data_IF_813016215614
#
_entry.id   IF_813016215614
#
_cell.length_a   1.000
_cell.length_b   1.000
_cell.length_c   1.000
_cell.angle_alpha   90.00
_cell.angle_beta   90.00
_cell.angle_gamma   90.00
#
_symmetry.space_group_name_H-M   'P 1'
#
loop_
_entity.id
_entity.type
_entity.pdbx_description
1 polymer ?
#
# COMPACT_ATOMS: atom_id res chain seq x y z
N UNK A 1 9.34 7.87 21.40
CA UNK A 1 10.32 6.98 22.48
C UNK A 1 11.85 6.52 22.57
N UNK A 2 12.04 5.53 21.78
CA UNK A 2 13.56 5.35 21.33
C UNK A 2 14.51 6.27 20.59
N UNK A 3 13.93 7.13 20.14
CA UNK A 3 14.36 7.86 19.09
C UNK A 3 14.50 9.45 19.39
N UNK A 4 13.75 9.40 20.81
CA UNK A 4 13.39 11.18 20.95
C UNK A 4 12.24 11.99 20.88
N UNK A 5 11.50 11.06 19.49
CA UNK A 5 10.77 11.62 18.57
C UNK A 5 9.45 11.98 19.78
N UNK A 6 9.06 10.94 20.59
CA UNK A 6 7.52 11.26 21.39
C UNK A 6 7.58 10.68 22.67
N UNK A 7 7.15 11.29 23.23
CA UNK A 7 6.81 10.64 24.84
C UNK A 7 6.96 9.39 25.41
N UNK A 8 6.89 8.85 25.94
CA UNK A 8 6.51 7.45 26.45
C UNK A 8 5.05 7.62 26.74
N UNK A 9 4.04 6.97 26.19
CA UNK A 9 2.95 6.68 26.94
C UNK A 9 2.61 6.30 28.05
N UNK A 10 2.31 6.75 29.10
CA UNK A 10 1.99 7.05 30.74
C UNK A 10 0.40 6.45 31.02
N UNK A 11 -0.31 6.84 30.11
CA UNK A 11 -1.85 6.01 30.18
C UNK A 11 -1.77 4.80 28.99
N UNK A 12 -2.13 3.87 30.11
CA UNK A 12 -2.71 2.72 29.53
C UNK A 12 -3.74 2.56 28.42
N UNK A 13 -4.53 3.47 28.57
CA UNK A 13 -6.11 3.46 28.01
C UNK A 13 -5.96 4.00 26.57
N UNK A 14 -4.70 5.13 26.91
CA UNK A 14 -4.45 5.76 25.52
C UNK A 14 -3.60 4.81 24.30
N UNK A 15 -2.61 4.49 24.90
CA UNK A 15 -1.95 3.05 24.50
C UNK A 15 -3.09 1.68 23.91
N UNK A 16 -3.46 1.40 24.70
CA UNK A 16 -4.88 0.81 24.08
C UNK A 16 -5.82 0.83 22.80
N UNK A 17 -5.72 2.00 23.09
CA UNK A 17 -6.48 3.05 22.18
C UNK A 17 -6.08 2.88 21.19
N UNK A 18 -5.15 3.73 21.01
CA UNK A 18 -4.21 3.28 19.88
C UNK A 18 -4.09 2.18 18.92
N UNK A 19 -3.61 0.92 19.57
CA UNK A 19 -3.49 -0.23 19.28
C UNK A 19 -4.80 -0.90 18.76
N UNK A 20 -5.53 -0.31 19.41
CA UNK A 20 -7.07 -1.11 18.92
C UNK A 20 -8.12 0.05 18.01
N UNK A 21 -7.32 1.01 17.16
CA UNK A 21 -8.32 1.76 16.55
C UNK A 21 -8.35 0.99 15.35
N UNK A 22 -9.46 0.81 15.02
CA UNK A 22 -10.08 -0.08 13.89
C UNK A 22 -9.99 0.17 12.71
N UNK A 23 -9.83 1.45 12.26
CA UNK A 23 -9.87 1.56 11.02
C UNK A 23 -8.49 1.36 10.20
N UNK A 24 -7.28 1.57 11.47
CA UNK A 24 -5.99 1.53 11.11
C UNK A 24 -6.03 -0.28 10.78
N UNK A 25 -6.35 -1.21 11.85
CA UNK A 25 -6.32 -2.62 11.54
C UNK A 25 -6.75 -3.65 10.38
N UNK A 26 -5.95 -4.75 9.98
CA UNK A 26 -5.79 -5.37 8.99
C UNK A 26 -5.06 -4.31 7.62
N UNK A 27 -6.00 -4.15 6.73
CA UNK A 27 -5.51 -3.08 5.79
C UNK A 27 -5.76 -2.03 5.72
N UNK A 28 -5.59 -1.37 7.13
CA UNK A 28 -5.41 0.17 7.04
C UNK A 28 -4.58 0.82 6.64
N UNK A 29 -4.08 2.33 6.59
CA UNK A 29 -3.01 2.71 6.81
C UNK A 29 -2.20 2.57 7.86
N UNK A 30 -1.12 2.41 7.68
CA UNK A 30 0.12 2.42 8.85
C UNK A 30 0.22 3.30 9.40
N UNK A 31 -0.57 3.33 10.65
CA UNK A 31 -0.58 5.10 11.75
C UNK A 31 0.66 4.98 12.44
N UNK A 32 1.58 5.82 12.48
CA UNK A 32 2.44 5.90 13.56
C UNK A 32 2.00 6.89 14.88
N UNK A 33 2.38 6.32 15.85
CA UNK A 33 2.08 7.01 17.12
C UNK A 33 2.22 8.54 17.15
N UNK A 34 3.27 8.76 16.56
CA UNK A 34 3.72 10.42 16.49
C UNK A 34 2.32 11.18 16.04
N UNK A 35 1.88 10.69 14.84
CA UNK A 35 0.92 11.00 13.75
C UNK A 35 -0.13 11.63 14.12
N UNK A 36 -0.64 10.56 16.08
CA UNK A 36 -2.19 10.59 16.22
C UNK A 36 -1.90 11.12 17.97
N UNK A 37 -0.43 10.90 18.49
CA UNK A 37 -0.37 10.72 19.96
C UNK A 37 -0.90 12.15 20.28
N UNK A 38 -1.26 13.31 19.80
CA UNK A 38 -1.89 14.76 20.17
C UNK A 38 -3.34 14.24 19.84
N UNK A 39 -3.70 13.83 19.08
CA UNK A 39 -5.34 13.62 18.47
C UNK A 39 -5.97 12.45 20.01
N UNK A 40 -4.84 11.50 20.57
CA UNK A 40 -5.97 10.69 21.13
C UNK A 40 -6.33 11.54 22.32
N UNK A 41 -5.76 12.42 22.73
CA UNK A 41 -6.07 13.42 24.10
C UNK A 41 -6.93 14.65 23.70
N UNK A 42 -6.75 15.13 22.99
CA UNK A 42 -7.32 16.74 22.21
C UNK A 42 -7.63 16.42 21.23
N UNK A 43 -8.32 15.65 20.34
CA UNK A 43 -9.32 15.89 19.07
C UNK A 43 -10.46 16.47 19.41
N UNK A 44 -10.88 17.46 18.37
CA UNK A 44 -12.38 17.59 18.31
C UNK A 44 -12.68 17.50 16.94
N UNK A 45 -13.93 16.93 16.83
CA UNK A 45 -14.82 16.85 15.69
C UNK A 45 -15.43 17.83 14.99
N UNK A 46 -15.36 18.15 13.82
CA UNK A 46 -16.67 19.41 13.36
C UNK A 46 -17.35 18.82 12.97
N UNK A 47 -18.51 19.87 12.18
CA UNK A 47 -19.52 19.02 11.21
C UNK A 47 -18.45 19.01 9.54
N UNK A 48 -17.53 19.75 9.99
CA UNK A 48 -16.84 19.99 8.08
C UNK A 48 -16.30 18.40 8.44
N UNK A 49 -15.57 18.25 9.37
CA UNK A 49 -14.63 16.83 9.08
C UNK A 49 -15.66 15.46 9.44
N UNK A 50 -16.57 15.49 10.03
CA UNK A 50 -17.97 14.47 10.16
C UNK A 50 -18.09 14.82 8.51
N UNK A 51 -18.45 15.73 7.57
CA UNK A 51 -18.99 15.50 6.32
C UNK A 51 -17.83 15.30 5.23
N UNK A 52 -16.26 15.61 5.48
CA UNK A 52 -15.76 15.09 4.55
C UNK A 52 -14.90 13.32 4.90
N UNK A 53 -15.13 13.33 6.09
CA UNK A 53 -14.72 11.49 6.58
C UNK A 53 -16.02 10.81 5.72
N UNK A 54 -17.27 11.15 5.86
CA UNK A 54 -18.45 10.64 5.21
C UNK A 54 -18.44 10.55 4.03
N UNK A 55 -17.98 11.59 3.69
CA UNK A 55 -18.21 11.70 1.56
C UNK A 55 -16.26 10.32 1.61
N UNK A 56 -15.51 10.85 1.95
CA UNK A 56 -14.31 9.78 1.41
C UNK A 56 -14.69 8.59 2.16
N UNK A 57 -15.60 7.97 2.79
CA UNK A 57 -15.98 7.07 3.18
C UNK A 57 -16.72 6.01 2.11
N UNK A 58 -17.79 6.78 1.66
CA UNK A 58 -18.33 6.61 0.18
C UNK A 58 -18.01 6.59 -0.51
N UNK A 59 -17.18 7.31 -1.18
CA UNK A 59 -16.08 7.19 -2.27
C UNK A 59 -15.02 5.69 -1.90
N UNK A 60 -14.40 5.48 -0.92
CA UNK A 60 -13.94 4.44 -0.77
C UNK A 60 -14.57 3.15 -1.04
N UNK A 61 -16.08 3.18 -0.13
CA UNK A 61 -16.75 1.42 -0.61
C UNK A 61 -17.48 2.17 -1.91
N UNK A 62 -17.65 3.41 -2.81
CA UNK A 62 -17.66 3.09 -4.40
C UNK A 62 -17.17 2.62 -4.84
N UNK A 63 -15.33 2.78 -4.77
CA UNK A 63 -14.49 2.35 -5.52
C UNK A 63 -14.38 0.57 -5.11
N UNK A 64 -14.43 0.22 -3.70
CA UNK A 64 -14.60 -1.49 -3.84
C UNK A 64 -16.35 -2.13 -4.63
N UNK A 65 -16.98 -1.59 -4.41
CA UNK A 65 -18.76 -2.38 -5.17
C UNK A 65 -18.59 -1.49 -6.22
N UNK A 66 -18.67 -0.84 -6.96
CA UNK A 66 -18.81 -0.51 -7.81
C UNK A 66 -17.23 -0.80 -8.87
N UNK A 67 -16.46 -0.89 -8.50
CA UNK A 67 -14.91 -0.69 -9.26
C UNK A 67 -14.65 -2.13 -9.25
N UNK A 68 -13.41 -2.10 -8.15
CA UNK A 68 -13.33 -3.60 -8.05
C UNK A 68 -13.71 -4.82 -7.98
N UNK A 69 -15.27 -4.89 -7.39
CA UNK A 69 -15.95 -6.01 -7.34
C UNK A 69 -16.15 -6.42 -9.13
N UNK A 70 -16.02 -5.81 -9.92
CA UNK A 70 -16.80 -5.82 -11.26
C UNK A 70 -15.73 -6.05 -11.81
N UNK A 71 -14.67 -5.65 -11.50
CA UNK A 71 -13.37 -5.59 -12.36
C UNK A 71 -13.14 -7.07 -11.64
N UNK A 72 -12.94 -7.63 -10.83
CA UNK A 72 -12.70 -8.91 -10.73
C UNK A 72 -13.54 -10.22 -11.24
N UNK A 73 -14.78 -9.55 -11.44
CA UNK A 73 -15.42 -10.53 -12.39
C UNK A 73 -15.23 -10.77 -13.60
N UNK A 74 -14.40 -9.96 -14.51
CA UNK A 74 -14.11 -9.26 -15.55
C UNK A 74 -12.42 -9.74 -15.65
N UNK A 75 -11.68 -10.13 -14.37
CA UNK A 75 -10.41 -10.98 -14.16
C UNK A 75 -10.90 -12.83 -14.17
N UNK A 76 -11.79 -13.08 -13.44
CA UNK A 76 -12.67 -14.23 -13.27
C UNK A 76 -13.14 -14.80 -14.82
N UNK A 77 -14.05 -13.81 -15.87
CA UNK A 77 -14.22 -14.47 -17.08
C UNK A 77 -12.98 -14.30 -18.04
N UNK A 78 -11.95 -13.05 -18.13
CA UNK A 78 -10.89 -13.72 -18.32
C UNK A 78 -9.76 -14.26 -18.84
N UNK A 79 -9.97 -14.93 -17.32
CA UNK A 79 -8.69 -16.39 -17.23
C UNK A 79 -9.48 -17.42 -16.77
N UNK A 80 -10.56 -17.93 -16.99
CA UNK A 80 -11.23 -18.96 -16.77
C UNK A 80 -11.34 -19.52 -15.51
N UNK A 81 -11.52 -18.52 -14.53
CA UNK A 81 -11.52 -18.62 -12.92
C UNK A 81 -13.16 -19.44 -12.69
N UNK A 82 -12.69 -20.47 -11.99
CA UNK A 82 -13.85 -21.42 -11.96
C UNK A 82 -13.96 -21.77 -10.09
N UNK A 83 -15.25 -21.27 -9.84
CA UNK A 83 -14.99 -21.87 -8.36
C UNK A 83 -15.76 -23.19 -8.22
N UNK A 84 -15.13 -24.25 -8.00
CA UNK A 84 -15.67 -25.71 -7.55
C UNK A 84 -15.54 -25.49 -6.11
N UNK A 85 -16.60 -26.88 -5.42
CA UNK A 85 -16.37 -27.36 -4.38
C UNK A 85 -14.89 -27.96 -3.65
N UNK A 86 -14.04 -28.39 -4.51
CA UNK A 86 -12.89 -29.06 -4.78
C UNK A 86 -11.51 -27.59 -4.68
N UNK A 87 -12.16 -26.30 -5.12
CA UNK A 87 -11.29 -25.26 -4.84
C UNK A 87 -11.59 -24.36 -5.86
N UNK A 88 -10.45 -23.25 -6.75
CA UNK A 88 -10.34 -22.64 -7.15
C UNK A 88 -9.56 -23.29 -8.87
N UNK A 89 -10.04 -23.32 -9.85
CA UNK A 89 -9.52 -23.86 -11.24
C UNK A 89 -9.31 -22.71 -11.47
N UNK A 90 -8.16 -22.56 -12.82
CA UNK A 90 -7.66 -21.41 -13.53
C UNK A 90 -7.75 -21.47 -14.83
N UNK A 91 -8.19 -21.72 -15.74
CA UNK A 91 -8.40 -22.62 -17.02
C UNK A 91 -7.69 -21.50 -18.12
N UNK A 92 -6.45 -21.15 -18.17
CA UNK A 92 -5.46 -19.84 -18.77
C UNK A 92 -5.81 -20.14 -20.22
N UNK A 93 -5.29 -21.47 -20.41
CA UNK A 93 -5.01 -22.04 -21.86
C UNK A 93 -6.44 -21.90 -22.74
N UNK A 94 -7.67 -21.28 -22.21
CA UNK A 94 -8.78 -20.98 -23.13
C UNK A 94 -8.91 -19.57 -23.76
N UNK A 95 -7.67 -18.93 -23.52
CA UNK A 95 -7.84 -17.18 -23.26
C UNK A 95 -7.29 -16.56 -24.87
N UNK A 96 -7.83 -15.72 -24.81
CA UNK A 96 -6.89 -15.64 -26.51
C UNK A 96 -6.25 -14.46 -25.95
N UNK A 97 -5.18 -13.92 -27.13
CA UNK A 97 -4.14 -12.94 -26.48
C UNK A 97 -4.29 -11.47 -25.83
N UNK A 98 -5.67 -11.17 -26.61
CA UNK A 98 -6.45 -10.20 -26.36
C UNK A 98 -7.35 -9.72 -24.57
N UNK A 99 -7.87 -11.10 -24.60
CA UNK A 99 -8.35 -11.79 -23.40
C UNK A 99 -7.58 -11.14 -22.22
N UNK A 100 -6.31 -12.09 -22.49
CA UNK A 100 -5.09 -12.21 -21.21
C UNK A 100 -4.90 -10.75 -21.27
N UNK A 101 -4.61 -9.52 -21.98
CA UNK A 101 -4.08 -8.45 -21.90
C UNK A 101 -5.27 -7.95 -20.97
N UNK A 102 -6.61 -7.76 -21.47
CA UNK A 102 -7.78 -7.36 -20.30
C UNK A 102 -7.67 -7.81 -19.19
N UNK A 103 -7.11 -9.05 -19.43
CA UNK A 103 -7.76 -9.69 -17.76
C UNK A 103 -6.76 -8.91 -16.79
N UNK A 104 -5.33 -9.29 -17.51
CA UNK A 104 -4.37 -8.33 -16.72
C UNK A 104 -4.38 -7.06 -16.06
N UNK A 105 -4.74 -6.03 -17.20
CA UNK A 105 -5.26 -4.64 -16.55
C UNK A 105 -6.15 -4.58 -16.01
N UNK A 106 -7.21 -5.34 -16.31
CA UNK A 106 -8.50 -5.34 -15.28
C UNK A 106 -7.91 -5.83 -13.32
N UNK A 107 -7.13 -6.76 -13.63
CA UNK A 107 -6.61 -7.57 -12.57
C UNK A 107 -5.65 -6.24 -11.85
N UNK A 108 -4.84 -5.43 -12.44
CA UNK A 108 -4.36 -4.14 -11.91
C UNK A 108 -5.33 -3.45 -11.12
N UNK A 109 -6.06 -2.93 -12.28
CA UNK A 109 -7.16 -2.20 -11.85
C UNK A 109 -7.82 -2.11 -10.44
N UNK A 110 -8.95 -3.90 -10.72
CA UNK A 110 -9.03 -4.31 -9.42
C UNK A 110 -8.61 -4.26 -7.96
N UNK A 111 -7.01 -4.43 -7.90
CA UNK A 111 -6.08 -4.64 -6.80
C UNK A 111 -5.86 -3.07 -6.81
N UNK A 112 -5.69 -2.04 -7.19
CA UNK A 112 -5.64 -0.88 -6.94
C UNK A 112 -7.08 -0.36 -6.18
N UNK A 113 -8.32 -0.45 -6.63
CA UNK A 113 -9.37 -0.10 -6.32
C UNK A 113 -9.93 -0.76 -5.20
N UNK A 114 -9.72 -1.90 -5.14
CA UNK A 114 -9.37 -2.96 -3.52
C UNK A 114 -9.12 -2.17 -2.79
N UNK A 115 -8.02 -2.15 -2.88
CA UNK A 115 -7.24 -1.65 -1.53
C UNK A 115 -6.98 -0.06 -1.61
N UNK A 116 -6.99 0.81 -2.60
CA UNK A 116 -7.30 2.08 -2.24
C UNK A 116 -8.56 2.95 -1.71
N UNK A 117 -9.80 1.92 -2.09
CA UNK A 117 -11.16 2.25 -1.68
C UNK A 117 -11.14 1.55 -0.23
N UNK A 118 -10.28 0.28 0.41
CA UNK A 118 -10.18 0.47 1.52
C UNK A 118 -9.43 0.88 2.49
N UNK A 119 -8.22 1.85 2.31
CA UNK A 119 -7.55 3.13 2.45
C UNK A 119 -8.52 4.33 2.85
N UNK A 120 -9.30 4.79 1.62
CA UNK A 120 -10.29 5.98 1.74
C UNK A 120 -11.49 5.65 2.60
N UNK A 121 -11.52 4.50 3.04
CA UNK A 121 -12.75 4.26 4.14
C UNK A 121 -12.17 4.16 5.45
N UNK A 122 -10.81 3.45 5.66
CA UNK A 122 -10.56 4.02 7.00
C UNK A 122 -9.78 5.08 6.94
N UNK A 123 -9.09 6.28 6.09
CA UNK A 123 -9.35 7.55 6.30
C UNK A 123 -10.39 8.22 6.65
N UNK A 124 -11.31 8.08 6.07
CA UNK A 124 -12.91 8.95 6.02
C UNK A 124 -13.41 8.17 7.47
N UNK A 125 -12.93 7.15 8.13
CA UNK A 125 -13.23 7.15 9.40
C UNK A 125 -13.02 7.73 10.52
N UNK A 126 -11.84 7.55 10.27
CA UNK A 126 -10.28 8.49 11.03
C UNK A 126 -10.96 9.82 11.34
N UNK A 127 -11.16 10.13 10.50
CA UNK A 127 -11.45 11.72 9.74
C UNK A 127 -13.11 12.17 10.84
N UNK A 128 -13.68 11.04 10.76
CA UNK A 128 -15.29 10.77 11.52
C UNK A 128 -15.00 11.30 12.82
N UNK A 129 -13.97 10.49 13.65
CA UNK A 129 -13.58 10.05 14.76
C UNK A 129 -12.39 11.39 14.89
N UNK A 130 -12.53 11.73 14.52
CA UNK A 130 -11.20 13.23 14.68
C UNK A 130 -9.84 12.96 14.75
N UNK A 131 -9.72 11.97 14.02
CA UNK A 131 -8.49 11.16 13.84
C UNK A 131 -8.05 12.06 11.83
N UNK A 132 -6.53 12.02 11.95
CA UNK A 132 -6.12 12.74 10.76
C UNK A 132 -4.84 11.67 10.17
N UNK A 133 -5.70 11.02 9.23
CA UNK A 133 -4.68 9.85 8.58
C UNK A 133 -3.81 9.99 7.61
N UNK A 134 -2.30 9.49 7.13
CA UNK A 134 -1.84 9.92 6.33
C UNK A 134 -2.41 9.37 4.64
N UNK A 135 -2.48 9.85 3.48
CA UNK A 135 -2.53 9.29 2.59
C UNK A 135 -2.18 7.97 2.06
N UNK A 136 -2.70 6.94 1.71
CA UNK A 136 -1.85 5.80 1.39
C UNK A 136 -1.21 5.86 -0.57
N UNK A 137 -2.43 6.26 -0.87
CA UNK A 137 -2.53 5.95 -2.51
C UNK A 137 -2.28 7.34 -3.14
N UNK A 138 -1.25 7.78 -4.02
CA UNK A 138 -1.14 8.79 -4.78
C UNK A 138 -0.62 8.51 -6.54
N UNK A 139 -2.10 8.24 -6.81
CA UNK A 139 -2.13 7.95 -8.60
C UNK A 139 -0.74 7.38 -8.95
N UNK A 140 -0.88 6.09 -8.36
CA UNK A 140 0.06 5.35 -8.42
C UNK A 140 0.52 4.70 -10.27
N UNK A 141 -0.18 4.48 -11.09
CA UNK A 141 -0.36 4.21 -12.42
C UNK A 141 0.26 5.45 -13.29
N UNK A 142 0.40 6.45 -13.01
CA UNK A 142 1.00 8.02 -13.87
C UNK A 142 2.98 7.91 -13.51
N UNK A 143 3.60 7.28 -12.38
CA UNK A 143 4.61 6.86 -11.86
C UNK A 143 5.55 6.72 -13.43
N UNK A 144 6.96 7.05 -13.52
CA UNK A 144 7.95 7.32 -14.59
C UNK A 144 8.90 5.81 -14.06
N UNK A 145 8.90 5.10 -13.02
CA UNK A 145 9.99 4.49 -12.45
C UNK A 145 9.19 3.51 -11.48
N UNK A 146 10.33 2.42 -11.50
CA UNK A 146 9.00 1.37 -10.46
C UNK A 146 9.34 1.97 -9.25
N UNK A 147 10.79 2.75 -8.64
CA UNK A 147 10.95 3.22 -7.36
C UNK A 147 9.91 4.56 -7.38
N UNK A 148 9.34 5.10 -8.16
CA UNK A 148 8.54 6.15 -8.06
C UNK A 148 7.17 5.85 -8.03
N UNK A 149 6.75 4.37 -8.75
CA UNK A 149 5.69 3.73 -7.83
C UNK A 149 5.17 3.01 -6.90
N UNK A 150 6.06 2.70 -6.26
CA UNK A 150 6.41 2.41 -4.69
C UNK A 150 6.80 3.60 -3.75
N UNK A 151 6.63 4.74 -4.32
CA UNK A 151 6.26 6.01 -3.59
C UNK A 151 5.22 6.57 -3.69
N UNK A 152 4.11 6.39 -4.02
CA UNK A 152 2.63 6.19 -4.76
C UNK A 152 1.92 5.08 -3.80
N UNK A 153 2.12 3.88 -3.91
CA UNK A 153 1.76 3.11 -4.02
C UNK A 153 2.20 2.63 -2.35
N UNK A 154 0.93 2.11 -1.09
CA UNK A 154 1.21 1.91 -0.22
C UNK A 154 1.89 2.25 0.88
N UNK A 155 2.20 3.45 0.58
CA UNK A 155 2.87 5.43 0.82
C UNK A 155 3.26 4.90 2.74
N UNK A 156 1.90 4.46 3.78
CA UNK A 156 2.35 4.38 5.14
C UNK A 156 3.41 2.90 5.05
N UNK A 157 3.38 2.22 4.13
CA UNK A 157 4.29 0.61 4.73
C UNK A 157 5.41 0.99 4.15
N UNK A 158 5.41 1.94 3.30
CA UNK A 158 7.13 2.16 2.32
C UNK A 158 7.84 3.15 3.30
N UNK A 159 6.94 3.72 3.64
CA UNK A 159 7.06 5.09 4.76
C UNK A 159 7.70 4.14 6.34
N UNK A 160 6.91 3.32 6.85
CA UNK A 160 7.59 2.23 7.72
C UNK A 160 8.68 1.63 7.21
N UNK A 161 8.94 0.77 6.23
CA UNK A 161 9.83 -0.12 6.29
C UNK A 161 11.19 1.29 5.77
N UNK A 162 10.92 2.35 5.38
CA UNK A 162 11.90 2.93 5.05
C UNK A 162 13.03 3.81 6.13
N UNK A 163 12.07 4.31 7.19
CA UNK A 163 12.60 4.79 8.87
C UNK A 163 12.79 3.95 9.28
N UNK A 164 12.44 2.57 9.80
CA UNK A 164 12.51 1.60 10.68
C UNK A 164 13.61 0.60 10.57
N UNK A 165 13.70 0.29 8.73
CA UNK A 165 14.43 -0.71 8.64
C UNK A 165 15.49 -0.11 7.10
N UNK A 166 15.76 1.07 6.68
CA UNK A 166 16.27 1.18 5.34
C UNK A 166 17.25 2.16 6.05
N UNK A 167 16.58 3.24 7.04
CA UNK A 167 17.83 3.95 7.54
C UNK A 167 18.48 3.55 8.64
N UNK A 168 17.92 2.78 9.18
CA UNK A 168 18.76 2.05 10.57
C UNK A 168 20.37 1.29 10.08
N UNK A 169 21.10 2.20 10.63
CA UNK A 169 22.91 1.60 10.65
C UNK A 169 22.85 -0.11 10.70
N UNK A 170 23.68 -0.85 10.29
CA UNK A 170 23.75 -2.38 9.83
C UNK A 170 24.85 -1.81 10.23
N UNK A 171 25.29 -2.73 11.40
CA UNK A 171 26.63 -2.68 12.38
C UNK A 171 27.33 -1.65 12.53
N UNK A 172 26.63 -0.48 12.63
CA UNK A 172 27.30 0.66 12.75
C UNK A 172 27.70 1.51 11.91
N UNK A 173 27.21 0.89 10.22
CA UNK A 173 27.42 1.49 9.51
C UNK A 173 26.02 1.70 8.70
N UNK A 174 26.11 2.99 7.59
CA UNK A 174 24.51 2.56 6.86
C UNK A 174 25.34 1.72 5.30
N UNK A 175 24.56 0.59 4.97
CA UNK A 175 24.60 -0.02 4.00
C UNK A 175 24.02 0.06 2.99
N UNK A 176 23.54 0.84 1.65
CA UNK A 176 22.49 1.32 0.86
C UNK A 176 22.07 -0.05 0.67
N UNK A 177 22.97 -0.87 -0.42
CA UNK A 177 22.15 -1.88 -0.86
C UNK A 177 21.94 -3.08 0.09
N UNK A 178 22.45 -3.71 0.96
CA UNK A 178 22.09 -4.12 1.93
C UNK A 178 20.73 -3.95 2.50
N UNK A 179 20.72 -2.88 3.44
CA UNK A 179 19.52 -2.39 3.99
C UNK A 179 18.22 -2.42 2.60
N UNK A 180 18.62 -2.54 1.44
CA UNK A 180 17.47 -2.48 -0.16
C UNK A 180 16.61 -3.78 0.09
N UNK A 181 18.40 -4.06 -0.03
CA UNK A 181 17.66 -6.07 -0.04
C UNK A 181 16.64 -6.62 1.03
N UNK A 182 17.31 -6.12 2.13
CA UNK A 182 16.08 -6.58 3.61
C UNK A 182 15.26 -5.85 3.61
N UNK A 183 15.06 -4.83 3.49
CA UNK A 183 13.42 -3.95 3.30
C UNK A 183 12.78 -4.87 2.41
N UNK A 184 12.64 -5.47 1.00
CA UNK A 184 12.42 -6.13 -0.13
C UNK A 184 12.08 -7.29 0.28
N UNK A 185 12.96 -8.16 0.84
CA UNK A 185 12.53 -9.11 1.43
C UNK A 185 11.85 -9.39 2.79
N UNK A 186 11.81 -8.57 3.46
CA UNK A 186 11.01 -8.22 4.71
C UNK A 186 9.82 -7.80 4.29
N UNK A 187 9.63 -6.71 3.33
CA UNK A 187 7.94 -6.79 2.68
C UNK A 187 7.95 -8.04 2.01
N UNK A 188 8.47 -8.81 1.41
CA UNK A 188 7.80 -10.01 0.73
C UNK A 188 7.32 -11.16 1.59
N UNK A 189 8.08 -10.94 2.74
CA UNK A 189 7.36 -11.91 3.99
C UNK A 189 6.52 -11.42 4.84
N UNK A 190 6.23 -9.90 4.66
CA UNK A 190 5.16 -9.14 5.35
C UNK A 190 3.95 -9.45 4.62
N UNK A 191 4.31 -10.11 3.48
CA UNK A 191 2.55 -10.19 2.54
C UNK A 191 2.16 -11.27 2.43
N UNK A 192 3.09 -12.69 3.17
CA UNK A 192 2.92 -13.58 3.54
C UNK A 192 3.91 -14.98 3.69
N UNK A 193 3.59 -15.84 4.55
CA UNK A 193 4.71 -16.76 4.90
C UNK A 193 5.40 -17.81 3.17
N UNK A 194 5.16 -17.42 2.30
CA UNK A 194 5.55 -18.55 1.25
C UNK A 194 6.48 -17.78 0.00
N UNK A 195 7.16 -18.65 -0.62
CA UNK A 195 8.25 -18.35 -1.89
C UNK A 195 7.55 -17.57 -2.37
N UNK A 196 6.39 -17.31 -3.09
CA UNK A 196 5.60 -16.44 -4.21
C UNK A 196 5.80 -15.14 -3.69
N UNK A 197 5.61 -14.92 -2.37
CA UNK A 197 5.76 -13.40 -1.67
C UNK A 197 7.12 -12.86 -1.64
N UNK A 198 8.40 -13.57 -1.28
CA UNK A 198 9.22 -13.26 -1.01
C UNK A 198 10.07 -13.26 -2.35
N UNK A 199 10.06 -14.26 -3.34
CA UNK A 199 10.22 -13.71 -4.86
C UNK A 199 9.64 -12.49 -5.24
N UNK A 200 8.55 -11.83 -5.30
CA UNK A 200 7.61 -11.05 -5.19
C UNK A 200 8.72 -9.80 -4.96
N UNK A 201 9.10 -10.02 -3.30
CA UNK A 201 9.12 -8.30 -2.81
C UNK A 201 11.09 -8.48 -3.61
N UNK A 202 11.44 -9.92 -3.67
CA UNK A 202 12.83 -9.58 -3.95
C UNK A 202 13.22 -9.33 -5.87
N UNK A 203 11.66 -9.54 -6.66
CA UNK A 203 11.67 -9.19 -7.66
C UNK A 203 11.41 -7.46 -7.96
N UNK A 204 10.86 -6.88 -7.52
CA UNK A 204 10.78 -5.51 -7.37
C UNK A 204 12.07 -5.10 -6.42
N UNK A 205 13.25 -5.24 -5.70
CA UNK A 205 14.09 -4.60 -4.73
C UNK A 205 15.09 -5.01 -6.02
N UNK A 206 15.05 -5.98 -7.19
CA UNK A 206 16.03 -5.81 -7.78
C UNK A 206 15.53 -4.60 -8.92
N UNK A 207 14.79 -4.69 -9.57
CA UNK A 207 14.33 -3.35 -9.93
C UNK A 207 14.84 -2.02 -9.61
N UNK A 208 14.19 -2.02 -8.15
CA UNK A 208 14.85 -0.41 -7.48
C UNK A 208 16.27 -0.54 -7.24
N UNK A 209 17.40 -2.03 -7.17
CA UNK A 209 18.50 -1.53 -7.25
C UNK A 209 19.16 -1.60 -8.67
N UNK A 210 18.77 -1.20 -9.86
CA UNK A 210 19.11 -1.18 -11.06
C UNK A 210 18.80 -0.23 -11.15
N UNK A 211 17.61 0.64 -10.96
CA UNK A 211 17.11 2.04 -11.23
C UNK A 211 18.32 3.23 -10.35
N UNK A 212 18.61 2.37 -8.75
CA UNK A 212 19.36 3.27 -7.81
C UNK A 212 20.79 3.08 -8.87
N UNK A 213 20.94 1.75 -9.03
CA UNK A 213 22.60 2.18 -10.00
C UNK A 213 22.70 2.91 -11.52
N UNK A 214 21.26 2.76 -12.04
CA UNK A 214 21.36 3.74 -13.04
C UNK A 214 21.48 5.29 -13.04
N UNK A 215 20.88 5.83 -12.07
CA UNK A 215 20.70 6.54 -11.86
C UNK A 215 20.55 8.23 -12.46
N UNK A 216 19.13 9.14 -11.68
CA UNK A 216 18.39 9.73 -12.26
C UNK A 216 18.89 10.20 -13.59
N UNK A 217 20.19 10.85 -14.25
CA UNK A 217 20.30 10.69 -15.78
C UNK A 217 20.34 9.74 -15.93
N UNK A 218 19.96 8.66 -16.21
CA UNK A 218 19.85 7.46 -17.59
C UNK A 218 18.65 7.28 -17.41
N UNK A 219 17.95 7.50 -16.61
CA UNK A 219 16.10 7.55 -16.53
C UNK A 219 15.81 8.65 -17.20
N UNK A 220 16.00 9.94 -16.90
CA UNK A 220 15.86 11.01 -18.21
C UNK A 220 16.29 11.13 -19.28
N UNK A 221 17.52 10.18 -19.64
CA UNK A 221 17.33 9.79 -21.32
C UNK A 221 16.09 8.93 -22.15
N UNK A 222 15.19 8.41 -21.41
CA UNK A 222 14.20 7.59 -21.80
C UNK A 222 13.43 8.16 -22.18
N UNK A 223 12.85 8.32 -23.21
CA UNK A 223 11.16 8.84 -23.72
C UNK A 223 10.17 8.57 -22.65
N UNK A 224 9.98 9.54 -22.40
CA UNK A 224 8.43 9.68 -21.70
C UNK A 224 7.49 8.54 -21.86
N UNK A 225 7.42 8.16 -23.01
CA UNK A 225 6.02 7.25 -23.69
C UNK A 225 6.93 5.78 -23.43
N UNK A 226 8.34 5.77 -23.48
CA UNK A 226 8.14 3.90 -22.67
C UNK A 226 8.71 3.77 -21.40
N UNK A 227 8.61 4.55 -20.39
CA UNK A 227 8.72 4.92 -19.10
C UNK A 227 7.24 4.52 -18.71
N UNK A 228 6.18 4.85 -19.32
CA UNK A 228 4.94 4.89 -19.02
C UNK A 228 4.20 3.53 -19.58
N UNK A 229 4.89 2.51 -19.97
CA UNK A 229 4.85 0.86 -20.14
C UNK A 229 5.44 -0.13 -18.89
#
# INVERSE_FOLDING_TARGET
>A
VYWDKVSAQRKFSDLLMYISLFPQLVAGPIVRYETVAREIRSRKTTIADFSEGACRLIVGLTKKVLLANNLNLLVELMFGVQKTSAGTVINIGDSTVLGAWIGVIAYAMQVYFDFSGYSDMAIGMGRIFGFHFDENFNYPFICRSISEFWQRWHISLGSFFRDYLFYVPIFGKRRKYLSLFLVWFTTGLWHGASWSFVLWGLYFGFFIFIESLAGKKLLKRIPDVIMHI
#
